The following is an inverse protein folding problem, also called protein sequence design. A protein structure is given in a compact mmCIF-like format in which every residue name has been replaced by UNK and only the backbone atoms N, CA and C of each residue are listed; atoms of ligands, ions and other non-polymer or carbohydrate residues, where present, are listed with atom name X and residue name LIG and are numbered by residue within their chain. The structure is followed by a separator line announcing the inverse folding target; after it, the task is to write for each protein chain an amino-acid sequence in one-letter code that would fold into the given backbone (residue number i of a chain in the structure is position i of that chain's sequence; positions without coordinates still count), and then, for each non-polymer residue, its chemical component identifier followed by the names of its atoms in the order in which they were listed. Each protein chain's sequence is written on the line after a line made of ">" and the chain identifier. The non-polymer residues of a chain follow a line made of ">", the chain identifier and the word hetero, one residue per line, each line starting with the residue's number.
data_IF_715461733042
#
_entry.id   IF_715461733042
#
_cell.length_a   1.000
_cell.length_b   1.000
_cell.length_c   1.000
_cell.angle_alpha   90.00
_cell.angle_beta   90.00
_cell.angle_gamma   90.00
#
_symmetry.space_group_name_H-M   'P 1'
#
loop_
_entity.id
_entity.type
_entity.pdbx_description
1 polymer ?
#
# COMPACT_ATOMS: atom_id res chain seq x y z
N UNK A 1 12.09 -5.98 11.17
CA UNK A 1 12.34 -4.62 11.45
C UNK A 1 12.78 -4.00 10.24
N UNK A 2 12.71 -2.72 9.58
CA UNK A 2 13.82 -2.21 8.69
C UNK A 2 14.80 -1.54 9.22
N UNK A 3 15.39 -2.27 7.86
CA UNK A 3 17.13 -1.98 8.09
C UNK A 3 17.68 -1.12 7.77
N UNK A 4 17.24 -0.04 8.29
CA UNK A 4 17.69 1.69 7.55
C UNK A 4 18.70 2.06 9.29
N UNK A 5 20.20 2.60 8.72
CA UNK A 5 20.76 3.52 9.49
C UNK A 5 20.43 4.64 9.91
N UNK A 6 20.78 5.03 11.25
CA UNK A 6 20.19 5.92 11.97
C UNK A 6 20.43 7.13 11.29
N UNK A 7 21.51 7.15 10.61
CA UNK A 7 21.74 8.75 9.79
C UNK A 7 21.12 8.91 8.17
N UNK A 8 20.57 7.75 7.73
CA UNK A 8 19.98 7.78 6.25
C UNK A 8 19.19 8.44 6.59
N UNK A 9 18.70 9.53 5.34
CA UNK A 9 17.11 9.88 5.24
C UNK A 9 16.68 9.37 4.37
N UNK A 10 15.36 8.84 4.71
CA UNK A 10 14.46 7.79 3.95
C UNK A 10 12.69 8.61 4.20
N UNK A 11 12.44 8.19 3.09
CA UNK A 11 10.99 8.21 3.18
C UNK A 11 10.09 6.69 2.66
N UNK A 12 8.89 6.97 3.22
CA UNK A 12 8.20 5.84 2.86
C UNK A 12 6.59 6.06 2.29
N UNK A 13 6.44 5.11 1.08
CA UNK A 13 5.59 5.34 -0.02
C UNK A 13 4.71 4.07 0.46
N UNK A 14 3.37 4.42 0.93
CA UNK A 14 2.32 3.51 0.62
C UNK A 14 1.19 3.64 -0.42
N UNK A 15 1.41 2.34 -0.89
CA UNK A 15 0.28 2.30 -1.36
C UNK A 15 -0.95 1.19 -1.03
N UNK A 16 -2.07 2.32 -0.93
CA UNK A 16 -2.50 2.57 0.44
C UNK A 16 -4.29 0.98 -0.19
N UNK A 17 -4.01 0.70 -1.52
CA UNK A 17 -4.96 -0.52 -1.65
C UNK A 17 -3.99 -1.71 -1.93
N UNK A 18 -2.75 -2.17 -1.97
CA UNK A 18 -2.75 -2.61 -2.19
C UNK A 18 -1.89 -3.27 -0.77
N UNK A 19 -1.59 -2.04 0.02
CA UNK A 19 -1.16 -2.72 1.30
C UNK A 19 -2.57 -3.44 2.37
N UNK A 20 -3.43 -2.46 2.49
CA UNK A 20 -4.93 -2.67 2.90
C UNK A 20 -5.11 -4.02 2.54
N UNK A 21 -5.40 -4.46 1.17
CA UNK A 21 -5.45 -6.35 1.41
C UNK A 21 -4.47 -6.73 1.97
N UNK A 22 -3.01 -6.64 1.67
CA UNK A 22 -2.12 -7.38 2.00
C UNK A 22 -2.32 -7.71 3.94
N UNK A 23 -2.63 -6.10 4.67
CA UNK A 23 -3.04 -6.86 5.96
C UNK A 23 -4.11 -7.51 6.46
N UNK A 24 -5.56 -7.21 5.33
CA UNK A 24 -7.13 -7.75 5.86
C UNK A 24 -6.33 -9.12 5.53
N UNK A 25 -6.06 -9.24 4.52
CA UNK A 25 -5.44 -10.86 4.10
C UNK A 25 -4.66 -11.47 5.32
N UNK A 26 -3.78 -10.73 6.02
CA UNK A 26 -2.92 -11.19 7.07
C UNK A 26 -3.76 -11.43 8.28
N UNK A 27 -4.98 -10.72 8.40
CA UNK A 27 -5.84 -11.31 9.55
C UNK A 27 -5.27 -10.14 10.56
N UNK A 28 -5.17 -8.85 10.40
CA UNK A 28 -4.60 -7.83 11.65
C UNK A 28 -4.90 -6.35 10.74
N UNK A 29 -5.12 -5.11 11.73
CA UNK A 29 -5.47 -4.23 11.16
C UNK A 29 -4.37 -3.34 11.46
N UNK A 30 -3.52 -1.92 11.24
CA UNK A 30 -2.68 -1.74 11.01
C UNK A 30 -3.16 -0.21 12.08
N UNK A 31 -2.68 -0.19 12.95
CA UNK A 31 -2.16 1.10 13.76
C UNK A 31 -1.48 2.18 13.15
N UNK A 32 -1.92 3.46 12.19
CA UNK A 32 -1.09 3.63 11.95
C UNK A 32 -0.17 4.87 12.73
N UNK A 33 -0.97 5.46 13.75
CA UNK A 33 0.10 6.45 14.50
C UNK A 33 1.14 5.33 14.82
N UNK A 34 0.91 4.68 15.55
CA UNK A 34 2.10 3.86 16.19
C UNK A 34 3.42 3.28 15.22
N UNK A 35 2.16 3.18 13.96
CA UNK A 35 3.56 2.45 12.29
C UNK A 35 4.01 3.87 12.42
N UNK A 36 3.95 5.06 12.13
CA UNK A 36 4.68 6.28 12.09
C UNK A 36 5.38 6.43 13.33
N UNK A 37 5.46 6.32 14.09
CA UNK A 37 6.20 6.36 15.65
C UNK A 37 7.55 5.23 15.56
N UNK A 38 7.03 4.18 15.06
CA UNK A 38 7.97 3.32 14.81
C UNK A 38 8.98 3.98 13.32
N UNK A 39 8.19 4.11 12.77
CA UNK A 39 9.01 5.12 11.57
C UNK A 39 10.42 6.04 11.74
N UNK A 40 9.92 6.45 12.93
CA UNK A 40 10.38 7.85 13.21
C UNK A 40 11.69 7.29 13.90
N UNK A 41 11.57 6.39 14.71
CA UNK A 41 12.60 5.57 15.09
C UNK A 41 13.48 5.37 14.64
N UNK A 42 13.31 4.22 13.53
CA UNK A 42 14.44 3.90 12.82
C UNK A 42 15.69 4.28 11.96
N UNK A 43 15.06 6.13 11.96
CA UNK A 43 16.52 6.81 10.95
C UNK A 43 15.84 8.03 10.91
N UNK A 44 16.08 8.84 9.75
CA UNK A 44 16.03 10.25 9.73
C UNK A 44 14.50 10.25 8.51
N UNK A 45 13.49 9.75 9.03
CA UNK A 45 12.26 9.96 7.96
C UNK A 45 12.01 11.17 7.88
N UNK A 46 11.75 11.83 6.38
CA UNK A 46 11.79 12.69 5.86
C UNK A 46 10.08 12.96 5.49
N UNK A 47 9.66 12.19 4.62
CA UNK A 47 7.91 12.04 4.58
C UNK A 47 7.54 10.41 4.36
N UNK A 48 6.48 10.41 5.01
CA UNK A 48 5.32 9.27 4.76
C UNK A 48 4.14 9.33 3.66
N UNK A 49 3.88 9.29 2.97
CA UNK A 49 3.34 9.15 2.09
C UNK A 49 2.06 8.04 2.17
N UNK A 50 1.02 8.56 1.58
CA UNK A 50 0.03 7.19 1.46
C UNK A 50 -0.92 8.08 0.55
N UNK A 51 -0.89 6.64 -0.79
CA UNK A 51 -1.73 6.76 -1.88
C UNK A 51 -3.14 6.06 -1.67
N UNK A 52 -4.19 7.10 -2.46
CA UNK A 52 -5.36 5.75 -2.14
C UNK A 52 -6.30 6.55 -2.96
N UNK A 53 -7.34 5.66 -3.39
CA UNK A 53 -8.37 6.89 -4.23
C UNK A 53 -9.53 6.58 -3.73
N UNK A 54 -10.15 7.61 -3.93
CA UNK A 54 -11.87 8.32 -3.01
C UNK A 54 -12.81 7.84 -3.81
N UNK A 55 -13.74 7.30 -3.59
CA UNK A 55 -15.28 6.76 -4.30
C UNK A 55 -15.79 8.35 -4.12
N UNK A 56 -16.70 8.20 -5.36
CA UNK A 56 -16.76 9.95 -5.55
C UNK A 56 -18.46 9.99 -4.68
N UNK A 57 -18.76 9.12 -4.54
CA UNK A 57 -20.23 9.29 -4.03
C UNK A 57 -19.90 9.03 -2.17
N UNK A 58 -20.27 9.88 -1.52
CA UNK A 58 -20.75 9.80 -0.22
C UNK A 58 -19.24 10.28 0.85
N UNK A 59 -19.76 11.61 1.48
CA UNK A 59 -18.80 12.21 2.48
C UNK A 59 -18.81 11.56 3.57
N UNK A 60 -19.07 10.25 3.36
CA UNK A 60 -19.37 9.72 4.89
C UNK A 60 -18.32 7.96 4.83
N UNK A 61 -17.58 7.99 3.54
CA UNK A 61 -16.85 6.54 3.08
C UNK A 61 -15.85 6.66 4.02
N UNK A 62 -15.78 5.63 4.83
CA UNK A 62 -14.36 5.15 5.95
C UNK A 62 -13.24 5.02 5.26
N UNK A 63 -13.33 5.05 4.04
CA UNK A 63 -11.37 5.13 3.63
C UNK A 63 -11.40 7.22 3.26
N UNK A 64 -11.91 7.99 3.08
CA UNK A 64 -12.01 9.17 3.30
C UNK A 64 -12.17 10.03 4.60
N UNK A 65 -12.42 9.43 5.86
CA UNK A 65 -12.00 9.34 7.23
C UNK A 65 -10.52 8.96 7.56
N UNK A 66 -10.28 7.98 6.77
CA UNK A 66 -9.10 7.74 7.15
C UNK A 66 -8.20 8.81 6.89
N UNK A 67 -8.34 9.07 5.18
CA UNK A 67 -7.44 9.74 4.74
C UNK A 67 -7.47 11.27 5.67
N UNK A 68 -8.40 11.81 5.68
CA UNK A 68 -8.26 12.84 6.77
C UNK A 68 -7.27 12.80 7.81
N UNK A 69 -7.63 11.73 8.49
CA UNK A 69 -6.95 11.37 10.09
C UNK A 69 -5.46 11.12 9.77
N UNK A 70 -5.04 10.46 8.22
CA UNK A 70 -3.43 10.35 8.20
C UNK A 70 -2.94 11.84 7.70
N UNK A 71 -3.42 12.66 7.03
CA UNK A 71 -3.04 14.06 6.42
C UNK A 71 -2.79 14.74 7.89
N UNK A 72 -3.84 14.82 8.78
CA UNK A 72 -3.66 15.50 9.96
C UNK A 72 -2.92 14.92 11.13
N UNK A 73 -2.24 13.80 11.04
CA UNK A 73 -1.35 13.09 11.62
C UNK A 73 -0.21 12.79 11.03
N UNK A 74 0.17 13.49 9.94
CA UNK A 74 1.86 13.64 9.82
C UNK A 74 2.49 12.55 8.55
N UNK A 75 0.73 11.68 7.97
CA UNK A 75 1.21 11.39 6.43
C UNK A 75 0.94 12.89 5.98
N UNK A 76 1.38 12.56 4.48
CA UNK A 76 1.31 13.05 2.97
C UNK A 76 0.04 12.15 2.13
N UNK A 77 -0.91 12.80 2.56
CA UNK A 77 -2.18 12.35 1.77
C UNK A 77 -1.91 12.48 0.14
N UNK A 78 -2.13 11.73 -0.79
CA UNK A 78 -2.21 11.99 -2.00
C UNK A 78 -3.43 10.74 -2.61
N UNK A 79 -4.30 11.79 -2.73
CA UNK A 79 -5.13 10.98 -3.27
C UNK A 79 -6.47 11.55 -4.44
N UNK A 80 -6.72 11.15 -5.59
CA UNK A 80 -7.68 11.19 -6.72
C UNK A 80 -9.42 10.85 -6.29
N UNK A 81 -9.57 11.06 -7.22
CA UNK A 81 -11.61 10.52 -7.35
C UNK A 81 -11.65 9.48 -7.78
N UNK A 82 -12.08 8.14 -7.81
CA UNK A 82 -12.32 6.69 -8.45
C UNK A 82 -13.19 7.23 -9.62
N UNK A 83 -12.87 6.77 -10.99
CA UNK A 83 -14.23 6.84 -12.14
C UNK A 83 -14.23 5.43 -11.97
N UNK A 84 -16.24 5.28 -12.08
CA UNK A 84 -16.75 4.01 -12.60
C UNK A 84 -16.95 4.05 -13.81
N UNK A 85 -16.61 3.22 -14.03
CA UNK A 85 -16.95 2.46 -15.68
C UNK A 85 -17.98 1.52 -15.81
N UNK A 86 -19.06 1.73 -16.34
CA UNK A 86 -19.91 0.68 -16.45
C UNK A 86 -20.08 -0.04 -17.79
N UNK A 87 -19.39 -1.01 -17.68
CA UNK A 87 -19.36 -1.80 -18.90
C UNK A 87 -20.56 -1.92 -19.71
N UNK A 88 -21.25 -1.51 -21.22
CA UNK A 88 -22.11 -1.32 -21.46
C UNK A 88 -23.02 -3.26 -21.85
N UNK A 89 -21.69 -3.64 -22.09
CA UNK A 89 -21.86 -5.31 -22.55
C UNK A 89 -22.28 -6.19 -21.26
N UNK A 90 -21.75 -6.18 -20.35
CA UNK A 90 -22.17 -6.98 -19.12
C UNK A 90 -22.99 -6.31 -17.85
N UNK A 91 -23.15 -4.95 -17.53
CA UNK A 91 -23.98 -3.98 -17.05
C UNK A 91 -23.19 -4.25 -15.56
N UNK A 92 -21.62 -5.01 -15.10
CA UNK A 92 -20.95 -4.47 -14.36
C UNK A 92 -19.81 -3.32 -14.14
N UNK A 93 -20.61 -3.14 -12.83
CA UNK A 93 -19.82 -1.83 -12.55
C UNK A 93 -18.00 -1.62 -12.68
N UNK A 94 -17.05 -1.47 -12.92
CA UNK A 94 -15.55 -1.14 -12.58
C UNK A 94 -15.01 0.27 -12.18
N UNK A 95 -14.74 0.00 -10.94
CA UNK A 95 -14.42 1.03 -10.31
C UNK A 95 -12.59 1.61 -10.38
N UNK A 96 -12.01 2.24 -11.39
CA UNK A 96 -10.43 2.71 -11.10
C UNK A 96 -10.05 3.51 -10.84
N UNK A 97 -8.92 3.70 -9.86
CA UNK A 97 -8.50 3.80 -8.86
C UNK A 97 -7.14 4.13 -8.62
N UNK A 98 -5.93 3.24 -9.83
CA UNK A 98 -4.83 3.28 -9.73
C UNK A 98 -4.14 4.60 -9.00
N UNK A 99 -2.60 4.50 -8.34
CA UNK A 99 -2.34 5.38 -8.01
C UNK A 99 -0.86 5.63 -8.27
N UNK A 100 -0.77 4.29 -8.56
CA UNK A 100 0.97 4.09 -9.21
C UNK A 100 1.79 4.97 -9.90
N UNK A 101 1.15 6.00 -10.60
CA UNK A 101 1.72 7.03 -11.61
C UNK A 101 1.96 8.31 -10.87
N UNK A 102 1.47 8.53 -9.46
CA UNK A 102 1.64 9.44 -8.48
C UNK A 102 2.61 9.04 -7.92
N UNK A 103 2.53 8.48 -7.03
CA UNK A 103 3.34 7.05 -6.04
C UNK A 103 4.59 7.52 -6.99
N UNK A 104 4.76 6.38 -8.29
CA UNK A 104 6.03 6.84 -9.26
C UNK A 104 6.66 8.82 -9.39
N UNK A 105 5.87 9.01 -9.69
CA UNK A 105 6.68 10.73 -9.55
C UNK A 105 7.06 11.38 -8.36
N UNK A 106 6.20 10.81 -7.39
CA UNK A 106 6.38 11.52 -5.95
C UNK A 106 8.01 10.81 -5.75
N UNK A 107 7.97 9.55 -6.17
CA UNK A 107 9.35 8.96 -5.34
C UNK A 107 10.39 9.59 -6.56
N UNK A 108 10.44 9.99 -7.38
CA UNK A 108 11.43 10.30 -8.41
C UNK A 108 11.30 11.87 -8.20
N UNK A 109 10.63 12.65 -7.83
CA UNK A 109 11.08 14.23 -7.27
C UNK A 109 12.31 14.05 -6.45
N UNK A 110 11.47 13.26 -4.84
CA UNK A 110 11.83 13.08 -3.92
C UNK A 110 13.41 12.32 -3.54
N UNK A 111 13.78 11.56 -4.61
CA UNK A 111 15.51 10.79 -4.98
C UNK A 111 16.29 11.68 -4.50
N UNK A 112 16.51 13.13 -4.95
CA UNK A 112 17.68 13.47 -4.69
C UNK A 112 17.89 13.84 -3.57
N UNK A 113 16.74 13.91 -2.37
CA UNK A 113 16.99 14.31 -0.73
C UNK A 113 16.77 13.09 -0.27
N UNK A 114 16.63 12.02 -0.77
CA UNK A 114 16.77 10.54 0.43
C UNK A 114 17.53 9.62 -0.05
N UNK A 115 17.97 8.80 0.78
CA UNK A 115 19.32 7.93 0.69
C UNK A 115 18.65 6.36 0.43
N UNK A 116 17.45 6.43 1.14
CA UNK A 116 16.27 5.20 1.21
C UNK A 116 15.09 5.22 0.71
N UNK A 117 14.41 4.72 -0.14
CA UNK A 117 12.93 4.30 -0.18
C UNK A 117 12.22 3.45 0.35
N UNK A 118 11.44 3.27 1.01
CA UNK A 118 10.79 1.95 1.78
C UNK A 118 9.01 2.36 1.01
N UNK A 119 8.64 1.01 0.01
CA UNK A 119 7.67 0.84 -0.76
C UNK A 119 6.83 -0.17 -0.14
N UNK A 120 5.66 0.17 0.52
CA UNK A 120 4.38 -0.41 0.88
C UNK A 120 3.24 -1.21 -0.07
N UNK A 121 4.28 -1.86 -0.49
CA UNK A 121 3.36 -2.47 -2.21
C UNK A 121 3.99 -3.91 -2.57
N UNK A 122 3.31 -5.35 -2.47
CA UNK A 122 3.55 -5.85 -3.43
C UNK A 122 3.49 -6.34 -4.75
N UNK A 123 3.03 -4.81 -5.86
CA UNK A 123 2.43 -5.00 -6.87
C UNK A 123 4.19 -5.20 -7.96
N UNK A 124 3.92 -5.72 -8.79
CA UNK A 124 5.03 -6.02 -10.12
C UNK A 124 4.98 -5.29 -10.54
N UNK A 125 4.11 -4.21 -10.85
CA UNK A 125 4.33 -3.18 -11.93
C UNK A 125 5.76 -1.95 -11.48
N UNK A 126 5.90 -1.65 -9.82
CA UNK A 126 6.83 -1.13 -9.25
C UNK A 126 8.09 -1.76 -9.86
N UNK A 127 8.28 -2.93 -10.12
CA UNK A 127 9.69 -2.99 -10.65
C UNK A 127 11.18 -2.03 -11.62
N UNK A 128 9.99 -1.78 -12.65
CA UNK A 128 10.88 -0.55 -12.77
C UNK A 128 10.83 0.80 -12.17
N UNK A 129 10.26 1.06 -11.54
CA UNK A 129 10.41 2.21 -10.54
C UNK A 129 11.56 1.94 -9.87
N UNK A 130 11.83 0.53 -8.91
CA UNK A 130 12.99 0.37 -7.73
C UNK A 130 14.24 0.26 -9.05
N UNK A 131 14.23 -0.57 -9.99
CA UNK A 131 15.54 -0.26 -11.20
C UNK A 131 15.73 1.18 -10.98
N UNK A 132 14.98 1.85 -11.45
CA UNK A 132 15.55 3.39 -11.64
C UNK A 132 15.91 4.31 -10.06
N UNK A 133 15.59 4.03 -9.16
CA UNK A 133 15.78 4.44 -7.82
C UNK A 133 16.99 4.10 -7.89
N UNK A 134 17.19 2.64 -7.74
CA UNK A 134 18.25 1.84 -7.25
C UNK A 134 19.69 2.71 -8.46
N UNK A 135 19.11 2.69 -9.55
CA UNK A 135 19.97 3.44 -10.89
C UNK A 135 20.61 5.13 -10.06
N UNK A 136 19.84 5.44 -9.55
CA UNK A 136 20.20 7.04 -9.32
C UNK A 136 21.10 7.03 -7.62
N UNK A 137 21.05 5.42 -7.32
CA UNK A 137 22.11 5.27 -5.70
C UNK A 137 21.13 5.30 -4.73
N UNK A 138 19.72 5.47 -4.88
CA UNK A 138 18.70 4.94 -3.59
C UNK A 138 18.79 3.46 -3.09
N UNK A 139 18.74 3.02 -1.93
CA UNK A 139 18.44 1.93 -1.47
C UNK A 139 16.72 1.33 -1.22
N UNK A 140 16.61 0.37 -1.70
CA UNK A 140 15.73 -0.08 -1.78
C UNK A 140 14.58 -0.34 -1.22
N UNK A 141 13.47 -1.09 0.21
CA UNK A 141 13.11 -1.56 0.42
C UNK A 141 11.66 -2.11 0.41
N UNK A 142 11.10 -3.09 -0.10
CA UNK A 142 9.56 -3.48 -0.11
C UNK A 142 9.21 -4.12 1.09
N UNK A 143 7.98 -3.61 1.57
CA UNK A 143 7.19 -4.28 2.47
C UNK A 143 5.91 -5.10 2.35
N UNK A 144 5.49 -6.08 2.02
CA UNK A 144 4.52 -6.79 1.97
C UNK A 144 4.53 -8.25 1.87
N UNK A 145 3.34 -9.37 1.60
CA UNK A 145 3.60 -10.61 1.52
C UNK A 145 4.12 -11.90 0.88
N UNK A 146 4.84 -12.82 1.65
CA UNK A 146 4.56 -13.70 0.81
C UNK A 146 3.51 -15.17 1.45
N UNK A 147 3.12 -14.73 2.91
CA UNK A 147 1.97 -15.35 3.45
C UNK A 147 0.80 -15.48 3.36
N UNK A 148 0.57 -14.49 2.58
CA UNK A 148 -1.05 -14.19 1.50
C UNK A 148 -1.24 -15.80 0.70
N UNK A 149 -2.44 -15.55 0.56
CA UNK A 149 -2.84 -17.10 -0.28
C UNK A 149 -4.10 -16.18 -1.55
N UNK A 150 -3.84 -16.18 -2.78
CA UNK A 150 -2.24 -16.41 -3.01
C UNK A 150 -1.43 -15.17 -2.89
N UNK A 151 -0.06 -14.91 -2.65
CA UNK A 151 1.00 -14.30 -2.01
C UNK A 151 1.02 -12.80 -3.06
N UNK A 152 0.53 -12.26 -2.41
CA UNK A 152 0.14 -10.57 -2.95
C UNK A 152 1.71 -9.85 -3.33
N UNK A 153 3.13 -10.48 -2.82
CA UNK A 153 4.34 -10.12 -3.17
C UNK A 153 4.44 -10.77 -4.66
N UNK A 154 4.72 -10.03 -5.40
CA UNK A 154 5.30 -10.38 -6.66
C UNK A 154 7.06 -10.52 -7.01
N UNK A 155 6.85 -11.94 -7.43
CA UNK A 155 8.20 -12.58 -7.60
C UNK A 155 9.60 -11.48 -7.94
N UNK A 156 8.83 -10.88 -9.32
CA UNK A 156 9.78 -10.45 -9.78
C UNK A 156 9.95 -8.89 -8.66
N UNK A 157 9.05 -8.45 -8.21
CA UNK A 157 9.69 -7.38 -7.61
C UNK A 157 10.55 -7.71 -6.35
N UNK A 158 10.09 -8.39 -5.18
CA UNK A 158 11.15 -9.38 -4.66
C UNK A 158 12.77 -9.75 -4.91
N UNK A 159 12.57 -10.09 -6.30
CA UNK A 159 14.08 -10.11 -6.97
C UNK A 159 14.87 -8.74 -7.03
N UNK A 160 13.76 -7.77 -7.76
CA UNK A 160 14.44 -6.51 -7.74
C UNK A 160 15.04 -5.70 -6.67
N UNK A 161 13.83 -5.96 -4.85
CA UNK A 161 14.46 -4.85 -3.96
C UNK A 161 15.86 -5.23 -3.76
N UNK A 162 16.43 -4.43 -2.81
CA UNK A 162 17.66 -4.61 -2.23
C UNK A 162 17.42 -5.65 -0.83
N UNK A 163 16.24 -5.13 0.06
CA UNK A 163 15.50 -5.64 1.06
C UNK A 163 14.19 -6.21 0.87
N UNK A 164 13.74 -7.03 1.60
CA UNK A 164 12.51 -6.61 1.79
C UNK A 164 11.99 -7.25 2.83
N UNK A 165 10.67 -6.75 3.33
CA UNK A 165 10.11 -7.00 4.94
C UNK A 165 8.81 -8.02 4.70
N UNK A 166 8.89 -9.02 5.12
CA UNK A 166 7.16 -9.73 5.53
C UNK A 166 6.66 -8.70 6.64
N UNK A 167 5.26 -8.81 6.07
CA UNK A 167 4.41 -7.35 6.73
C UNK A 167 4.09 -7.89 7.97
N UNK A 168 3.87 -9.15 8.11
CA UNK A 168 3.60 -10.14 8.79
C UNK A 168 4.80 -10.16 10.29
N UNK A 169 5.28 -10.13 9.92
CA UNK A 169 6.79 -10.33 11.19
C UNK A 169 6.76 -8.70 11.88
N UNK A 170 6.34 -7.48 11.26
CA UNK A 170 5.37 -6.31 11.82
C UNK A 170 4.32 -6.08 12.79
N UNK A 171 3.68 -7.28 12.67
CA UNK A 171 2.33 -7.29 13.37
C UNK A 171 2.22 -7.03 14.77
N UNK A 172 3.40 -7.22 15.73
CA UNK A 172 3.53 -6.64 16.91
C UNK A 172 4.07 -5.39 17.45
N UNK A 173 4.77 -4.61 16.44
CA UNK A 173 5.10 -3.50 16.24
C UNK A 173 3.77 -2.05 15.97
N UNK A 174 3.41 -2.76 14.98
CA UNK A 174 2.11 -1.91 13.94
C UNK A 174 0.86 -2.35 14.22
N UNK A 175 0.48 -3.92 14.51
CA UNK A 175 -1.32 -4.17 14.49
C UNK A 175 -1.51 -2.94 16.09
N UNK A 176 -3.03 -3.24 15.86
CA UNK A 176 -3.96 -2.47 16.32
C UNK A 176 -4.35 -3.82 17.50
N UNK A 177 -4.18 -3.85 18.84
CA UNK A 177 -4.72 -4.53 20.02
C UNK A 177 -5.64 -4.94 19.29
N UNK A 178 -6.34 -6.69 19.53
CA UNK A 178 -7.43 -7.05 19.37
C UNK A 178 -8.22 -6.42 20.65
N UNK A 179 -9.29 -5.69 20.41
CA UNK A 179 -10.53 -5.21 21.18
C UNK A 179 -10.99 -6.74 21.99
N UNK A 180 -10.99 -6.80 23.17
CA UNK A 180 -11.43 -7.84 23.64
C UNK A 180 -12.97 -7.05 23.49
N UNK A 181 -13.93 -8.47 22.96
CA UNK A 181 -15.29 -7.73 22.12
C UNK A 181 -16.80 -7.65 23.33
N UNK A 182 -16.38 -6.20 23.73
CA UNK A 182 -17.09 -5.58 24.72
C UNK A 182 -18.24 -4.72 23.40
N UNK A 183 -18.99 -4.36 22.53
CA UNK A 183 -19.59 -3.85 22.04
C UNK A 183 -19.69 -2.86 21.76
N UNK A 184 -18.99 -2.02 20.68
CA UNK A 184 -19.62 -1.11 20.26
C UNK A 184 -18.90 -1.00 18.31
N UNK A 185 -19.86 -1.42 17.81
CA UNK A 185 -19.02 -1.19 16.50
C UNK A 185 -19.07 -0.28 15.63
N UNK A 186 -17.80 0.53 15.15
CA UNK A 186 -17.49 0.95 14.71
C UNK A 186 -16.60 0.69 13.60
N UNK A 187 -17.26 -0.22 12.98
CA UNK A 187 -16.19 -0.87 11.89
C UNK A 187 -16.18 0.10 10.60
N UNK A 188 -15.07 0.60 10.45
CA UNK A 188 -14.68 1.07 9.48
C UNK A 188 -14.95 -0.55 8.33
N UNK A 189 -15.54 -1.01 7.79
CA UNK A 189 -15.56 -1.63 6.17
C UNK A 189 -15.36 -0.65 5.65
N UNK A 190 -14.23 -0.98 4.71
CA UNK A 190 -13.29 -0.25 3.72
C UNK A 190 -13.54 -0.69 2.41
N UNK A 191 -15.00 -1.07 2.20
CA UNK A 191 -15.37 -1.31 0.92
C UNK A 191 -14.78 -1.78 -0.31
N UNK A 192 -13.51 -2.09 -0.47
CA UNK A 192 -12.85 -2.55 -1.09
C UNK A 192 -13.34 -3.88 -1.62
N UNK A 193 -14.35 -4.05 -2.50
CA UNK A 193 -14.34 -4.98 -3.61
C UNK A 193 -12.95 -5.60 -4.36
N UNK A 194 -12.93 -6.60 -3.82
CA UNK A 194 -11.45 -7.39 -4.51
C UNK A 194 -11.98 -7.92 -5.75
N UNK A 195 -12.34 -7.54 -6.56
CA UNK A 195 -12.86 -8.12 -8.18
C UNK A 195 -12.03 -7.87 -9.02
N UNK A 196 -10.49 -8.17 -9.02
CA UNK A 196 -9.30 -8.94 -9.52
C UNK A 196 -9.63 -10.03 -10.67
N UNK A 197 -11.12 -9.86 -11.73
CA UNK A 197 -11.42 -10.68 -12.15
C UNK A 197 -10.30 -11.59 -12.83
N UNK A 198 -9.81 -12.97 -12.15
CA UNK A 198 -8.74 -13.95 -12.98
C UNK A 198 -9.68 -14.33 -14.10
N UNK A 199 -9.01 -13.78 -15.55
CA UNK A 199 -9.57 -14.15 -16.52
C UNK A 199 -9.35 -16.15 -16.91
N UNK A 200 -10.53 -16.68 -16.41
CA UNK A 200 -10.38 -18.40 -17.03
C UNK A 200 -10.85 -18.10 -18.41
N UNK A 201 -9.02 -18.34 -19.19
CA UNK A 201 -8.84 -19.15 -20.69
C UNK A 201 -9.87 -20.38 -20.69
N UNK A 202 -10.95 -20.72 -20.71
CA UNK A 202 -11.67 -21.63 -20.99
C UNK A 202 -11.52 -22.31 -22.15
N UNK A 203 -10.04 -23.07 -22.65
CA UNK A 203 -9.55 -23.89 -23.24
C UNK A 203 -10.42 -24.70 -24.08
N UNK A 204 -12.14 -24.81 -24.17
CA UNK A 204 -13.12 -25.43 -25.10
C UNK A 204 -12.95 -25.53 -26.43
N UNK A 205 -12.35 -25.36 -27.53
CA UNK A 205 -12.56 -25.65 -29.09
C UNK A 205 -11.29 -26.73 -29.29
N UNK A 206 -11.83 -27.81 -29.45
CA UNK A 206 -11.40 -29.07 -30.23
C UNK A 206 -12.90 -29.80 -30.21
N UNK A 207 -13.49 -29.70 -31.59
CA UNK A 207 -13.89 -30.50 -32.75
C UNK A 207 -14.65 -29.91 -34.04
#
# INVERSE_FOLDING_TARGET
>A
MLNIKDNERFAVFIDGSNFHSTFKSLGFDVDFALMLEELKKTGRLVRAYYYTALPHDGDFAPIRRLADWLDYNGYTVISKQTRDFYDSATGSKRTKGNMDMELALDMLKLAPHIDHAVLFSGDGDFVRLIEEMQNRGLRMTVVSSTKTKPPIMADVLRRQTDDFVELDDLRDLIGRPQRDDDGDDDYIDDGYDDDDGAVMLDDRRRT
#
